data_IF_612641179069
#
_entry.id   IF_612641179069
#
_cell.length_a   1.000
_cell.length_b   1.000
_cell.length_c   1.000
_cell.angle_alpha   90.00
_cell.angle_beta   90.00
_cell.angle_gamma   90.00
#
_symmetry.space_group_name_H-M   'P 1'
#
loop_
_entity.id
_entity.type
_entity.pdbx_description
1 polymer ?
#
# COMPACT_ATOMS: atom_id res chain seq x y z
N UNK A 1 -9.58 -26.14 20.22
CA UNK A 1 -9.03 -25.17 19.29
C UNK A 1 -9.19 -23.95 19.16
N UNK A 2 -8.17 -22.94 19.79
CA UNK A 2 -8.73 -21.16 19.80
C UNK A 2 -8.50 -20.78 18.69
N UNK A 3 -9.46 -20.63 17.72
CA UNK A 3 -9.65 -19.55 16.73
C UNK A 3 -9.22 -18.42 17.36
N UNK A 4 -7.94 -17.90 17.39
CA UNK A 4 -7.32 -16.72 17.49
C UNK A 4 -8.06 -15.53 16.68
N UNK A 5 -9.45 -15.08 17.20
CA UNK A 5 -9.52 -13.90 15.92
C UNK A 5 -8.63 -13.35 15.37
N UNK A 6 -7.97 -13.09 15.04
CA UNK A 6 -6.88 -12.28 14.90
C UNK A 6 -7.94 -10.31 14.45
N UNK A 7 -7.83 -9.54 15.35
CA UNK A 7 -8.56 -8.74 14.89
C UNK A 7 -7.87 -7.99 13.75
N UNK A 8 -9.18 -7.94 12.97
CA UNK A 8 -7.90 -7.28 11.63
C UNK A 8 -7.85 -5.79 12.17
N UNK A 9 -6.73 -5.20 11.59
CA UNK A 9 -6.19 -4.67 12.26
C UNK A 9 -6.53 -3.29 11.10
N UNK A 10 -7.09 -2.44 11.47
CA UNK A 10 -7.95 -1.19 10.85
C UNK A 10 -7.25 -0.19 11.41
N UNK A 11 -6.01 0.55 10.36
CA UNK A 11 -5.22 1.59 10.59
C UNK A 11 -6.65 2.83 10.74
N UNK A 12 -6.35 3.82 11.06
CA UNK A 12 -7.29 5.17 11.27
C UNK A 12 -6.27 6.36 10.17
N UNK A 13 -5.19 5.71 9.96
CA UNK A 13 -3.88 7.18 9.60
C UNK A 13 -3.06 6.06 8.74
N UNK A 14 -2.59 6.51 7.51
CA UNK A 14 -1.98 6.44 6.57
C UNK A 14 -0.94 7.02 6.47
N UNK A 15 0.34 6.56 6.62
CA UNK A 15 1.12 8.06 6.83
C UNK A 15 2.59 7.41 5.62
N UNK A 16 3.37 8.67 5.45
CA UNK A 16 4.29 7.93 4.20
C UNK A 16 4.03 7.31 2.70
N UNK A 17 2.51 7.49 2.67
CA UNK A 17 2.34 7.08 1.17
C UNK A 17 2.36 8.72 0.07
N UNK A 18 1.75 9.17 0.52
CA UNK A 18 1.96 10.60 -0.75
C UNK A 18 3.38 10.77 -0.99
N UNK A 19 4.19 11.12 -0.10
CA UNK A 19 5.18 12.02 -0.77
C UNK A 19 6.37 10.70 -1.82
N UNK A 20 6.34 9.31 -1.22
CA UNK A 20 6.47 8.29 -2.29
C UNK A 20 5.85 8.29 -3.84
N UNK A 21 4.17 8.11 -3.07
CA UNK A 21 3.88 8.20 -4.55
C UNK A 21 3.85 9.17 -5.27
N UNK A 22 4.07 10.44 -4.89
CA UNK A 22 4.33 11.68 -5.82
C UNK A 22 6.00 11.43 -6.61
N UNK A 23 7.11 11.45 -5.75
CA UNK A 23 8.30 10.88 -6.29
C UNK A 23 8.09 9.95 -7.79
N UNK A 24 7.43 8.69 -7.03
CA UNK A 24 7.39 7.52 -8.19
C UNK A 24 6.76 8.21 -10.14
N UNK A 25 5.56 8.33 -9.73
CA UNK A 25 4.36 9.17 -10.40
C UNK A 25 4.85 10.27 -11.39
N UNK A 26 6.15 11.26 -10.30
CA UNK A 26 6.47 12.58 -11.17
C UNK A 26 8.17 11.80 -11.86
N UNK A 27 8.40 10.84 -11.92
CA UNK A 27 9.61 9.93 -12.57
C UNK A 27 8.89 9.39 -13.76
N UNK A 28 7.56 9.54 -14.19
CA UNK A 28 6.94 8.96 -15.45
C UNK A 28 6.68 7.69 -15.23
N UNK A 29 6.50 6.94 -14.42
CA UNK A 29 5.68 6.01 -13.65
C UNK A 29 4.63 5.52 -14.90
N UNK A 30 5.21 4.60 -15.96
CA UNK A 30 3.42 3.78 -16.54
C UNK A 30 3.39 2.33 -15.93
N UNK A 31 2.71 1.85 -16.80
CA UNK A 31 2.31 0.19 -16.33
C UNK A 31 2.82 -0.27 -15.49
N UNK A 32 2.53 -1.20 -14.40
CA UNK A 32 3.24 -1.95 -13.48
C UNK A 32 2.74 -2.26 -12.54
N UNK A 33 3.21 -1.79 -11.45
CA UNK A 33 2.78 -2.44 -9.66
C UNK A 33 3.68 -2.04 -8.84
N UNK A 34 2.33 -1.40 -8.12
CA UNK A 34 3.79 -0.48 -6.49
C UNK A 34 3.38 -1.67 -5.99
N UNK A 35 5.02 -1.53 -5.29
CA UNK A 35 5.14 -2.81 -4.27
C UNK A 35 5.79 -1.64 -3.38
N UNK A 36 4.66 -1.98 -2.17
CA UNK A 36 4.90 -1.53 -0.60
C UNK A 36 5.59 -1.89 0.47
N UNK A 37 6.19 -1.13 1.05
CA UNK A 37 5.93 -1.89 2.83
C UNK A 37 5.96 -1.20 3.98
N UNK A 38 5.39 -1.12 4.79
CA UNK A 38 4.56 -0.43 5.89
C UNK A 38 4.95 -1.18 7.32
N UNK A 39 4.71 -0.42 8.51
CA UNK A 39 4.96 -0.42 9.69
C UNK A 39 3.79 -0.18 10.32
N UNK A 40 2.85 -1.26 10.89
CA UNK A 40 1.82 -0.82 11.81
C UNK A 40 2.63 -0.20 13.30
N UNK A 41 2.20 1.17 13.83
CA UNK A 41 2.34 1.80 14.44
C UNK A 41 1.19 1.97 15.57
N UNK A 42 0.53 1.52 16.29
CA UNK A 42 -0.89 1.94 17.14
C UNK A 42 -1.71 1.79 16.13
N UNK A 43 -2.51 2.88 15.80
CA UNK A 43 -3.50 3.11 14.65
C UNK A 43 -2.96 3.16 13.31
N UNK A 44 -1.91 3.59 13.56
CA UNK A 44 -1.25 4.22 11.99
C UNK A 44 -0.58 3.23 11.48
N UNK A 45 -0.97 3.19 9.99
CA UNK A 45 0.06 2.73 9.00
C UNK A 45 1.29 3.38 8.41
N UNK A 46 2.40 3.72 8.84
CA UNK A 46 3.58 4.24 7.88
C UNK A 46 4.00 3.38 6.94
N UNK A 47 3.83 4.00 5.85
CA UNK A 47 4.42 3.32 4.73
C UNK A 47 6.09 3.71 4.57
N UNK A 48 7.07 3.13 4.67
CA UNK A 48 8.80 2.97 4.79
C UNK A 48 8.96 2.67 3.61
N UNK A 49 8.65 1.95 2.65
CA UNK A 49 9.08 1.84 1.38
C UNK A 49 8.07 1.70 0.45
N UNK A 50 8.45 2.57 -0.93
CA UNK A 50 7.41 2.02 -2.36
C UNK A 50 8.37 2.57 -3.22
N UNK A 51 7.99 1.12 -4.44
CA UNK A 51 9.47 0.66 -5.33
C UNK A 51 8.06 0.40 -6.77
N UNK A 52 8.32 0.81 -7.66
CA UNK A 52 7.23 0.56 -8.99
C UNK A 52 8.28 -0.42 -9.30
N UNK A 53 7.29 -1.53 -9.99
CA UNK A 53 8.09 -2.49 -10.94
C UNK A 53 6.97 -2.96 -12.40
N UNK A 54 7.99 -2.62 -13.32
CA UNK A 54 7.50 -2.70 -14.26
C UNK A 54 6.40 -4.15 -14.70
N UNK A 55 6.66 -5.18 -13.77
CA UNK A 55 6.00 -6.02 -14.26
C UNK A 55 4.36 -6.10 -13.61
N UNK A 56 3.48 -6.45 -14.31
CA UNK A 56 2.16 -6.75 -14.10
C UNK A 56 1.84 -7.27 -12.52
N UNK A 57 1.72 -7.05 -11.59
CA UNK A 57 1.29 -8.16 -9.91
C UNK A 57 0.01 -8.40 -10.05
N UNK A 58 -0.73 -9.30 -9.09
CA UNK A 58 -1.72 -9.38 -8.59
C UNK A 58 -1.63 -8.09 -7.51
N UNK A 59 -2.79 -7.79 -6.99
CA UNK A 59 -3.58 -7.38 -6.19
C UNK A 59 -2.58 -8.05 -4.61
N UNK A 60 -1.82 -7.60 -3.73
CA UNK A 60 -1.93 -8.68 -2.54
C UNK A 60 -1.54 -7.44 -1.56
N UNK A 61 -1.75 -8.29 -0.27
CA UNK A 61 -1.63 -7.17 1.04
C UNK A 61 -1.32 -8.65 2.09
N UNK A 62 -0.13 -8.61 2.75
CA UNK A 62 0.42 -9.44 3.80
C UNK A 62 0.73 -8.72 5.00
N UNK A 63 -0.09 -9.34 6.13
CA UNK A 63 0.50 -8.37 7.53
C UNK A 63 1.27 -9.74 8.13
N UNK A 64 2.59 -9.24 8.20
CA UNK A 64 3.13 -10.27 9.24
C UNK A 64 3.42 -9.67 10.71
N UNK A 65 2.83 -9.70 12.04
CA UNK A 65 2.44 -8.92 12.98
C UNK A 65 2.60 -7.64 12.95
N UNK A 66 3.44 -6.76 13.04
CA UNK A 66 3.68 -5.33 13.02
C UNK A 66 4.06 -4.82 11.69
N UNK A 67 4.36 -5.69 10.56
CA UNK A 67 4.52 -5.57 9.27
C UNK A 67 3.89 -5.95 8.16
N UNK A 68 3.56 -5.03 7.28
CA UNK A 68 2.70 -4.97 5.74
C UNK A 68 3.45 -4.51 4.68
N UNK A 69 3.18 -5.85 4.30
CA UNK A 69 3.59 -5.68 2.41
C UNK A 69 2.12 -5.89 1.71
N UNK A 70 2.48 -4.89 0.77
CA UNK A 70 1.48 -4.68 -0.25
C UNK A 70 2.02 -4.97 -1.67
N UNK A 71 1.08 -4.89 -2.48
CA UNK A 71 1.17 -5.05 -3.97
C UNK A 71 -0.10 -4.21 -4.80
N UNK A 72 0.35 -2.70 -5.37
CA UNK A 72 -1.43 -2.30 -5.96
C UNK A 72 -0.58 -2.61 -7.53
N UNK A 73 -1.13 -3.31 -8.53
CA UNK A 73 -1.31 -3.17 -10.03
C UNK A 73 -1.52 -1.28 -10.41
N UNK A 74 -1.01 -1.03 -11.42
CA UNK A 74 -1.16 -0.05 -11.87
C UNK A 74 -1.47 -0.22 -13.53
N UNK A 75 -2.33 0.77 -14.27
CA UNK A 75 -2.86 0.26 -15.59
C UNK A 75 -2.36 1.25 -16.61
N UNK A 76 -1.68 2.26 -15.72
CA UNK A 76 -0.21 3.10 -16.72
C UNK A 76 -0.82 4.68 -17.16
N UNK A 77 -2.64 4.61 -16.97
CA UNK A 77 -3.02 5.77 -17.58
C UNK A 77 -4.10 6.58 -15.94
N UNK A 78 -3.79 6.34 -14.81
CA UNK A 78 -4.11 6.63 -13.89
C UNK A 78 -3.43 7.93 -13.34
N UNK A 79 -3.93 8.81 -13.03
CA UNK A 79 -3.77 10.14 -12.18
C UNK A 79 -3.68 9.80 -11.13
N UNK A 80 -2.77 10.67 -9.99
CA UNK A 80 -2.34 10.66 -8.78
C UNK A 80 -3.45 9.80 -8.05
N UNK A 81 -4.30 11.02 -8.29
CA UNK A 81 -5.89 10.75 -6.98
C UNK A 81 -6.05 9.03 -7.12
N UNK A 82 -6.33 9.07 -8.61
CA UNK A 82 -6.82 7.27 -9.25
C UNK A 82 -6.10 6.35 -8.13
N UNK A 83 -4.98 6.50 -8.27
CA UNK A 83 -3.50 5.40 -7.43
C UNK A 83 -3.93 5.68 -6.21
N UNK A 84 -4.06 7.19 -5.39
CA UNK A 84 -3.82 7.71 -4.03
C UNK A 84 -5.04 7.28 -3.30
N UNK A 85 -6.52 7.21 -3.64
CA UNK A 85 -7.66 7.19 -2.72
C UNK A 85 -7.83 5.77 -2.87
N UNK A 86 -7.58 5.25 -3.35
CA UNK A 86 -7.93 3.23 -3.25
C UNK A 86 -6.81 3.22 -2.53
N UNK A 87 -6.04 3.26 -3.03
CA UNK A 87 -4.73 3.05 -2.17
C UNK A 87 -5.06 2.89 -0.72
N UNK A 88 -4.67 4.21 -0.05
CA UNK A 88 -5.49 4.71 1.01
C UNK A 88 -6.83 3.55 1.27
N UNK A 89 -7.71 3.69 0.84
CA UNK A 89 -8.68 2.97 0.92
C UNK A 89 -8.00 1.32 0.96
N UNK A 90 -7.50 0.97 0.42
CA UNK A 90 -7.43 -0.75 1.07
C UNK A 90 -6.02 -0.88 2.00
N UNK A 91 -5.43 0.17 2.17
CA UNK A 91 -4.36 0.29 3.31
C UNK A 91 -5.39 0.68 4.94
N UNK A 92 -6.39 1.17 5.02
CA UNK A 92 -7.22 1.58 5.94
C UNK A 92 -8.45 0.23 5.94
N UNK A 93 -8.45 -0.60 5.33
CA UNK A 93 -9.08 -1.96 5.63
C UNK A 93 -8.51 -3.10 5.87
N UNK A 94 -6.85 -3.12 6.70
CA UNK A 94 -6.20 -4.29 6.44
C UNK A 94 -6.41 -5.26 8.18
#
# INVERSE_FOLDING_TARGET
MEVVTRRRFRPKWVTGLRPRLEAILNGGAGRGSLLGRGRIVSDMLEVTELILVQEPKEREIRVKGKEVEFIYPLRGNESFDEIYYPLVRMLSNL
#
